data_IF_028442354417
#
_entry.id   IF_028442354417
#
_cell.length_a   1.000
_cell.length_b   1.000
_cell.length_c   1.000
_cell.angle_alpha   90.00
_cell.angle_beta   90.00
_cell.angle_gamma   90.00
#
_symmetry.space_group_name_H-M   'P 1'
#
loop_
_entity.id
_entity.type
_entity.pdbx_description
1 polymer ?
#
# COMPACT_ATOMS: atom_id res chain seq x y z
N UNK A 1 -15.68 34.07 17.87
CA UNK A 1 -15.26 32.99 18.48
C UNK A 1 -15.94 31.74 18.12
N UNK A 2 -16.63 31.63 16.65
CA UNK A 2 -17.58 30.23 17.06
C UNK A 2 -17.34 30.01 15.24
N UNK A 3 -16.41 30.55 14.44
CA UNK A 3 -16.08 29.49 13.53
C UNK A 3 -14.81 28.35 13.54
N UNK A 4 -14.60 28.30 15.00
CA UNK A 4 -13.33 27.03 14.65
C UNK A 4 -13.58 25.56 14.75
N UNK A 5 -15.06 25.63 15.39
CA UNK A 5 -15.72 24.46 15.81
C UNK A 5 -16.46 23.66 14.20
N UNK A 6 -16.45 24.18 12.87
CA UNK A 6 -17.50 23.34 11.61
C UNK A 6 -16.52 23.25 11.33
N UNK A 7 -15.42 22.76 11.47
CA UNK A 7 -14.28 22.29 10.51
C UNK A 7 -14.08 20.79 10.83
N UNK A 8 -14.16 20.65 12.09
CA UNK A 8 -14.52 19.78 13.12
C UNK A 8 -14.93 17.89 12.64
N UNK A 9 -16.43 18.80 12.06
CA UNK A 9 -17.44 17.42 12.17
C UNK A 9 -17.59 16.67 10.73
N UNK A 10 -16.62 17.15 9.97
CA UNK A 10 -16.70 16.33 8.72
C UNK A 10 -15.80 15.00 8.75
N UNK A 11 -15.10 14.76 9.88
CA UNK A 11 -14.25 13.84 10.53
C UNK A 11 -15.73 12.72 10.47
N UNK A 12 -16.03 11.67 9.23
CA UNK A 12 -16.88 10.35 9.19
C UNK A 12 -16.13 9.52 9.95
N UNK A 13 -17.32 8.59 11.30
CA UNK A 13 -17.33 7.67 12.15
C UNK A 13 -16.53 6.64 10.90
N UNK A 14 -15.32 6.34 10.78
CA UNK A 14 -15.23 5.30 10.23
C UNK A 14 -15.39 4.05 11.00
N UNK A 15 -16.26 3.27 10.97
CA UNK A 15 -16.42 1.62 11.83
C UNK A 15 -15.19 0.87 11.23
N UNK A 16 -14.09 1.32 12.11
CA UNK A 16 -13.18 0.06 11.99
C UNK A 16 -13.58 -1.33 12.00
N UNK A 17 -13.58 -1.72 11.35
CA UNK A 17 -13.64 -3.43 11.59
C UNK A 17 -12.60 -3.79 11.99
N UNK A 18 -11.92 -4.37 13.00
CA UNK A 18 -10.74 -4.82 13.37
C UNK A 18 -10.51 -6.66 13.03
N UNK A 19 -9.85 -7.22 12.19
CA UNK A 19 -9.13 -8.46 12.26
C UNK A 19 -8.60 -8.83 13.10
N UNK A 20 -8.55 -9.95 14.17
CA UNK A 20 -7.69 -10.19 14.53
C UNK A 20 -7.61 -12.02 14.74
N UNK A 21 -6.64 -12.09 14.27
CA UNK A 21 -6.40 -13.55 14.06
C UNK A 21 -6.01 -14.09 15.33
N UNK A 22 -7.13 -15.29 15.34
CA UNK A 22 -7.12 -16.26 16.82
C UNK A 22 -6.06 -17.12 16.80
N UNK A 23 -5.04 -17.25 15.85
CA UNK A 23 -4.26 -17.89 16.17
C UNK A 23 -3.07 -17.52 15.06
N UNK A 24 -1.87 -16.73 15.95
CA UNK A 24 -0.32 -16.55 15.25
C UNK A 24 1.00 -17.38 15.37
N UNK A 25 1.71 -17.66 14.71
CA UNK A 25 2.84 -18.06 14.80
C UNK A 25 3.85 -18.05 16.05
N UNK A 26 4.54 -18.07 16.02
CA UNK A 26 5.66 -17.03 16.98
C UNK A 26 6.59 -16.18 16.19
N UNK A 27 6.79 -16.41 15.53
CA UNK A 27 7.44 -15.76 14.43
C UNK A 27 6.74 -15.04 13.15
N UNK A 28 5.08 -15.25 13.25
CA UNK A 28 4.50 -14.54 12.00
C UNK A 28 4.06 -13.30 12.29
N UNK A 29 4.50 -12.56 10.88
CA UNK A 29 3.63 -10.84 11.41
C UNK A 29 2.22 -10.88 10.69
N UNK A 30 1.85 -10.23 11.77
CA UNK A 30 -0.03 -9.95 11.76
C UNK A 30 0.05 -9.02 11.31
N UNK A 31 -1.17 -8.00 10.66
CA UNK A 31 -2.10 -6.52 10.77
C UNK A 31 -2.56 -6.75 11.72
N UNK A 32 -2.76 -5.36 11.93
CA UNK A 32 -3.76 -4.98 12.87
C UNK A 32 -4.29 -3.27 12.59
N UNK A 33 -5.35 -3.55 12.38
CA UNK A 33 -6.04 -1.49 11.94
C UNK A 33 -6.84 -1.35 13.58
N UNK A 34 -5.71 -0.04 13.67
CA UNK A 34 -5.55 0.99 14.47
C UNK A 34 -5.50 2.19 14.50
N UNK A 35 -6.19 3.15 14.37
CA UNK A 35 -5.74 4.36 13.91
C UNK A 35 -4.61 4.47 12.60
N UNK A 36 -4.69 3.32 12.08
CA UNK A 36 -3.64 3.05 10.74
C UNK A 36 -3.35 1.64 10.67
N UNK A 37 -2.82 1.57 9.39
CA UNK A 37 -2.38 -0.15 9.35
C UNK A 37 -0.90 -0.59 10.35
N UNK A 38 -0.56 -1.48 11.09
CA UNK A 38 0.09 -1.67 11.92
C UNK A 38 0.47 -3.15 11.75
N UNK A 39 1.89 -3.30 11.89
CA UNK A 39 2.12 -4.62 11.72
C UNK A 39 3.00 -5.10 13.40
N UNK A 40 2.58 -6.28 13.52
CA UNK A 40 2.83 -6.63 14.45
C UNK A 40 4.06 -7.92 14.50
N UNK A 41 4.74 -7.97 15.54
CA UNK A 41 5.27 -9.23 15.92
C UNK A 41 5.19 -9.56 17.14
N UNK A 42 4.40 -10.96 16.74
CA UNK A 42 3.76 -11.37 18.05
C UNK A 42 2.82 -10.25 18.85
N UNK A 43 3.36 -9.50 19.96
CA UNK A 43 2.39 -9.12 20.80
C UNK A 43 3.39 -6.98 20.92
N UNK A 44 4.30 -7.28 20.12
CA UNK A 44 4.88 -5.79 19.79
C UNK A 44 4.66 -5.14 18.61
N UNK A 45 4.58 -3.76 18.61
CA UNK A 45 4.35 -2.95 17.28
C UNK A 45 5.58 -3.24 17.14
N UNK A 46 5.61 -3.48 15.66
CA UNK A 46 6.72 -3.59 14.88
C UNK A 46 7.11 -2.40 13.78
N UNK A 47 6.28 -1.98 13.08
CA UNK A 47 6.14 -0.81 12.55
C UNK A 47 4.71 -0.33 12.05
N UNK A 48 4.81 0.90 11.87
CA UNK A 48 2.91 1.76 11.96
C UNK A 48 3.00 2.68 10.46
N UNK A 49 1.76 2.48 9.80
CA UNK A 49 1.69 3.92 8.54
C UNK A 49 1.60 4.69 9.57
N UNK A 50 2.05 5.91 9.05
CA UNK A 50 2.18 5.52 7.78
C UNK A 50 3.55 5.78 7.28
N UNK A 51 4.86 5.26 8.31
CA UNK A 51 6.46 5.47 7.92
C UNK A 51 6.56 3.79 7.85
N UNK A 52 6.30 2.94 8.35
CA UNK A 52 6.72 1.50 8.65
C UNK A 52 8.25 1.36 8.99
N UNK A 53 8.76 2.07 9.38
CA UNK A 53 10.14 2.24 9.83
C UNK A 53 10.70 0.79 10.73
N UNK A 54 11.66 0.62 10.24
CA UNK A 54 12.39 -1.01 10.73
C UNK A 54 11.51 -2.08 10.60
N UNK A 55 10.56 -2.34 9.44
CA UNK A 55 10.27 -2.94 8.64
C UNK A 55 11.13 -3.84 8.02
N UNK A 56 11.75 -2.75 6.71
CA UNK A 56 13.13 -3.50 6.05
C UNK A 56 13.89 -4.19 6.73
N UNK A 57 14.95 -3.76 8.09
CA UNK A 57 15.63 -4.60 9.05
C UNK A 57 15.10 -5.62 9.22
N UNK A 58 13.89 -6.34 9.45
CA UNK A 58 12.89 -7.17 10.21
C UNK A 58 12.80 -8.35 9.48
N UNK A 59 12.37 -7.85 8.23
CA UNK A 59 12.39 -9.18 7.16
C UNK A 59 13.56 -9.25 6.32
N UNK A 60 14.78 -8.78 6.62
CA UNK A 60 15.68 -8.76 5.67
C UNK A 60 16.43 -9.75 5.57
N UNK A 61 15.95 -11.00 5.68
CA UNK A 61 16.16 -12.42 5.52
C UNK A 61 15.83 -12.80 4.21
N UNK A 62 14.47 -12.31 3.76
CA UNK A 62 13.66 -12.36 2.34
C UNK A 62 13.67 -11.37 1.73
N UNK A 63 14.36 -11.89 0.59
CA UNK A 63 14.62 -10.21 -0.45
C UNK A 63 13.61 -9.73 -0.96
N UNK A 64 12.52 -10.42 -1.41
CA UNK A 64 11.28 -10.07 -2.12
C UNK A 64 10.50 -8.83 -0.96
N UNK A 65 10.57 -9.61 0.20
CA UNK A 65 9.95 -8.99 1.66
C UNK A 65 10.02 -7.64 1.69
N UNK A 66 11.75 -7.74 1.96
CA UNK A 66 12.44 -6.29 2.43
C UNK A 66 12.82 -5.47 1.13
N UNK A 67 12.80 -5.55 -0.32
CA UNK A 67 12.48 -4.80 -1.46
C UNK A 67 11.01 -4.27 -1.06
N UNK A 68 10.03 -4.57 -0.37
CA UNK A 68 8.42 -4.11 -0.50
C UNK A 68 8.60 -3.33 0.73
N UNK A 69 9.51 -3.38 1.72
CA UNK A 69 9.47 -3.30 2.66
C UNK A 69 10.15 -1.57 2.78
N UNK A 70 11.42 -1.83 2.52
CA UNK A 70 12.04 -0.33 1.71
C UNK A 70 11.47 0.66 0.77
N UNK A 71 10.39 -0.13 0.16
CA UNK A 71 9.36 1.27 -0.67
C UNK A 71 7.97 1.46 0.15
N UNK A 72 7.93 0.71 0.95
CA UNK A 72 7.07 0.96 2.08
C UNK A 72 7.36 1.96 3.41
N UNK A 73 8.29 2.02 3.58
CA UNK A 73 9.38 3.35 4.14
C UNK A 73 9.66 4.33 3.30
N UNK A 74 10.12 4.70 2.26
CA UNK A 74 10.44 5.22 1.48
C UNK A 74 9.01 6.12 1.22
N UNK A 75 8.31 5.52 0.34
CA UNK A 75 6.77 5.99 -0.42
C UNK A 75 6.28 6.67 1.54
N UNK A 76 6.10 6.20 2.90
CA UNK A 76 5.51 6.58 4.26
C UNK A 76 6.01 7.56 4.31
N UNK A 77 7.52 7.70 4.23
CA UNK A 77 7.92 9.14 4.94
C UNK A 77 7.82 10.08 3.92
N UNK A 78 8.18 9.79 2.52
CA UNK A 78 7.20 10.91 1.63
C UNK A 78 6.37 11.21 1.64
N UNK A 79 5.01 10.54 2.35
CA UNK A 79 3.89 10.94 2.72
C UNK A 79 3.49 11.74 3.56
N UNK A 80 4.45 11.16 4.71
CA UNK A 80 4.04 12.04 6.05
C UNK A 80 4.90 13.61 5.74
N UNK A 81 5.78 13.59 5.15
CA UNK A 81 6.81 15.31 4.63
C UNK A 81 5.78 15.95 3.81
N UNK A 82 5.25 15.04 2.60
CA UNK A 82 3.87 16.17 1.90
C UNK A 82 2.97 16.18 2.45
N UNK A 83 2.30 15.37 3.44
CA UNK A 83 1.03 15.88 4.21
C UNK A 83 1.40 17.22 5.46
N UNK A 84 2.42 17.06 5.99
CA UNK A 84 2.92 18.09 6.86
C UNK A 84 2.73 19.61 5.74
N UNK A 85 3.73 19.58 4.94
CA UNK A 85 3.67 20.63 4.17
C UNK A 85 2.05 21.07 3.23
N UNK A 86 1.42 20.18 2.93
CA UNK A 86 0.60 20.75 2.62
C UNK A 86 -0.63 21.07 3.30
N UNK A 87 -0.52 20.43 4.58
CA UNK A 87 -1.27 20.88 6.04
C UNK A 87 -0.85 22.57 6.35
N UNK A 88 0.26 22.36 6.57
CA UNK A 88 0.75 24.08 7.14
C UNK A 88 0.78 25.22 5.60
N UNK A 89 0.59 24.60 4.42
CA UNK A 89 0.35 25.47 3.36
C UNK A 89 -0.82 25.43 2.96
N UNK A 90 -1.81 24.89 3.25
CA UNK A 90 -3.33 24.78 3.02
C UNK A 90 -3.62 25.72 4.04
N UNK A 91 -3.41 25.70 5.63
CA UNK A 91 -3.80 26.57 6.57
C UNK A 91 -2.97 27.95 6.81
N UNK A 92 -1.87 27.77 6.13
CA UNK A 92 -1.33 29.27 6.05
C UNK A 92 -2.45 30.25 4.46
N UNK A 93 -2.40 29.39 3.89
CA UNK A 93 -3.63 29.96 2.53
C UNK A 93 -4.87 30.67 3.22
N UNK A 94 -5.42 29.92 4.41
CA UNK A 94 -6.64 30.74 4.97
C UNK A 94 -5.95 32.01 5.30
N UNK A 95 -5.13 32.36 5.71
CA UNK A 95 -5.00 33.47 6.06
C UNK A 95 -4.98 35.11 4.79
N UNK A 96 -5.46 34.48 3.95
CA UNK A 96 -5.80 35.19 2.27
C UNK A 96 -7.05 35.73 2.62
N UNK A 97 -7.73 35.20 3.41
CA UNK A 97 -8.94 35.45 3.67
C UNK A 97 -9.09 36.95 4.46
N UNK A 98 -7.91 37.44 5.18
CA UNK A 98 -8.00 38.97 5.57
C UNK A 98 -7.45 39.76 3.87
N UNK A 99 -6.97 39.36 3.01
CA UNK A 99 -7.42 40.16 1.60
C UNK A 99 -9.24 40.86 2.13
N UNK A 100 -10.37 40.01 2.63
CA UNK A 100 -11.46 40.70 2.22
C UNK A 100 -11.65 42.23 3.57
N UNK A 101 -10.53 42.21 4.53
CA UNK A 101 -10.79 43.65 5.33
C UNK A 101 -10.10 44.83 4.32
N UNK A 102 -9.24 44.60 3.64
CA UNK A 102 -8.79 45.69 2.67
C UNK A 102 -9.80 45.72 2.13
N UNK A 103 -10.90 45.55 1.16
CA UNK A 103 -11.65 45.71 -0.24
C UNK A 103 -12.25 47.36 -0.51
N UNK A 104 -12.15 48.03 0.84
CA UNK A 104 -12.70 48.93 0.92
C UNK A 104 -11.33 50.17 0.85
N UNK A 105 -10.06 49.30 0.93
CA UNK A 105 -9.14 50.61 0.98
C UNK A 105 -8.43 50.78 0.04
N UNK A 106 -8.04 49.18 -0.73
CA UNK A 106 -7.33 48.85 -1.58
C UNK A 106 -7.69 47.97 -2.52
N UNK A 107 -8.48 47.80 -3.51
CA UNK A 107 -8.69 46.94 -4.27
C UNK A 107 -7.97 45.42 -4.72
N UNK A 108 -6.71 46.13 -4.73
CA UNK A 108 -5.55 45.81 -5.46
C UNK A 108 -4.69 44.99 -4.80
N UNK A 109 -4.64 45.56 -3.46
CA UNK A 109 -4.27 44.27 -2.08
C UNK A 109 -4.96 43.75 -2.02
N UNK A 110 -6.17 43.81 -1.70
CA UNK A 110 -7.12 42.79 -1.46
C UNK A 110 -7.29 41.63 -2.27
N UNK A 111 -7.43 41.55 -3.50
CA UNK A 111 -7.24 40.74 -4.32
C UNK A 111 -6.22 39.61 -4.42
N UNK A 112 -5.00 40.92 -4.32
CA UNK A 112 -3.55 39.89 -3.76
C UNK A 112 -3.49 39.23 -3.29
N UNK A 113 -3.56 39.59 -1.92
CA UNK A 113 -3.50 38.82 -0.59
C UNK A 113 -4.69 37.75 -0.86
N UNK A 114 -5.77 37.80 -1.10
CA UNK A 114 -6.92 36.87 -1.49
C UNK A 114 -6.96 35.28 -2.25
N UNK A 115 -6.20 36.55 -3.64
CA UNK A 115 -5.59 35.28 -4.60
C UNK A 115 -4.59 34.44 -4.51
N UNK A 116 -3.58 35.45 -3.65
CA UNK A 116 -2.47 34.42 -3.02
C UNK A 116 -2.57 33.54 -1.96
N UNK A 117 -3.45 33.75 -1.13
CA UNK A 117 -4.06 32.23 -0.17
C UNK A 117 -4.90 31.61 -0.97
N UNK A 118 -5.90 32.03 -2.07
CA UNK A 118 -6.38 30.80 -2.56
C UNK A 118 -5.02 29.84 -3.63
N UNK A 119 -4.71 30.42 -3.83
CA UNK A 119 -3.16 29.65 -4.62
C UNK A 119 -2.67 28.48 -3.89
N UNK A 120 -2.16 29.34 -2.47
CA UNK A 120 -1.62 28.27 -1.57
C UNK A 120 -2.44 27.41 -1.08
N UNK A 121 -3.92 27.61 -0.69
CA UNK A 121 -4.54 26.84 -0.22
C UNK A 121 -5.09 25.24 -1.46
N UNK A 122 -4.83 25.88 -2.67
CA UNK A 122 -4.87 24.86 -3.59
C UNK A 122 -4.30 23.54 -3.57
N UNK A 123 -2.36 24.58 -3.46
CA UNK A 123 -1.12 23.79 -3.44
C UNK A 123 -1.59 23.05 -2.49
N UNK A 124 -2.19 23.41 -1.28
CA UNK A 124 -1.90 22.71 0.52
C UNK A 124 -2.95 21.54 0.01
N UNK A 125 -3.85 21.68 -0.83
CA UNK A 125 -5.16 20.73 -0.94
C UNK A 125 -4.22 19.25 -1.71
N UNK A 126 -3.69 19.91 -2.92
CA UNK A 126 -2.90 18.60 -3.90
C UNK A 126 -1.97 18.15 -3.30
N UNK A 127 -0.96 18.82 -2.15
CA UNK A 127 -0.02 17.80 -1.51
C UNK A 127 -0.81 16.76 -0.76
N UNK A 128 -1.81 17.03 -0.13
CA UNK A 128 -2.63 16.46 0.99
C UNK A 128 -2.94 15.14 0.41
N UNK A 129 -3.24 15.81 -1.30
CA UNK A 129 -3.76 14.22 -1.88
C UNK A 129 -2.91 13.61 -2.58
N UNK A 130 -1.48 13.72 -2.98
CA UNK A 130 -0.10 13.33 -3.51
C UNK A 130 -0.08 12.32 -1.97
N UNK A 131 -0.24 12.62 -0.70
CA UNK A 131 0.36 12.26 0.59
C UNK A 131 -0.96 11.04 0.83
N UNK A 132 -1.98 11.44 0.28
CA UNK A 132 -2.85 10.14 0.56
C UNK A 132 -2.62 8.85 -0.14
N UNK A 133 -2.20 9.61 -1.57
CA UNK A 133 -1.71 8.16 -2.55
C UNK A 133 -0.79 7.68 -2.68
N UNK A 134 0.31 8.34 -1.89
CA UNK A 134 2.17 7.92 -1.29
C UNK A 134 1.37 6.63 -0.03
N UNK A 135 0.23 7.91 1.07
CA UNK A 135 0.36 6.46 2.29
C UNK A 135 -0.58 5.05 1.76
N UNK A 136 -1.18 5.03 0.45
CA UNK A 136 -1.75 3.95 0.18
C UNK A 136 -0.93 2.79 -0.80
N UNK A 137 -0.39 3.59 -1.36
CA UNK A 137 1.14 2.42 -2.06
C UNK A 137 2.35 2.20 -1.05
N UNK A 138 2.14 2.80 0.13
CA UNK A 138 2.90 2.49 0.98
C UNK A 138 2.69 1.38 1.81
N UNK A 139 1.29 1.63 1.90
CA UNK A 139 0.26 0.10 2.76
C UNK A 139 0.34 -0.86 2.00
N UNK A 140 0.22 -0.67 0.47
CA UNK A 140 -0.10 -2.04 -0.46
C UNK A 140 1.32 -2.45 -0.35
N UNK A 141 2.93 -1.91 -0.31
CA UNK A 141 3.88 -2.70 -0.33
C UNK A 141 3.97 -3.47 1.39
N UNK A 142 3.40 -2.75 2.05
CA UNK A 142 3.45 -3.09 3.41
C UNK A 142 2.77 -4.65 3.65
N UNK A 143 2.49 -4.50 2.74
CA UNK A 143 1.12 -5.54 3.04
C UNK A 143 1.79 -7.16 2.49
N UNK A 144 2.32 -6.70 1.20
CA UNK A 144 3.23 -7.47 0.47
C UNK A 144 4.45 -7.87 1.31
N UNK A 145 4.61 -7.02 1.80
CA UNK A 145 6.52 -7.41 2.58
C UNK A 145 6.34 -8.54 3.64
N UNK A 146 4.58 -8.14 4.41
CA UNK A 146 4.56 -9.03 5.64
C UNK A 146 3.87 -10.29 4.69
N UNK A 147 3.00 -10.87 3.41
CA UNK A 147 3.27 -11.91 3.14
C UNK A 147 4.08 -12.75 2.62
N UNK A 148 5.17 -11.86 1.84
CA UNK A 148 6.43 -13.00 1.35
C UNK A 148 6.95 -12.81 2.66
N UNK A 149 7.10 -12.40 3.93
CA UNK A 149 7.78 -12.88 4.61
C UNK A 149 7.22 -13.90 5.64
N UNK A 150 6.03 -14.01 5.58
CA UNK A 150 5.44 -15.13 6.28
C UNK A 150 5.27 -15.95 5.58
N UNK A 151 5.49 -16.35 3.66
CA UNK A 151 5.14 -17.14 3.26
C UNK A 151 6.36 -18.29 3.19
N UNK A 152 7.41 -17.01 3.94
CA UNK A 152 8.82 -18.16 3.61
C UNK A 152 9.92 -18.50 4.75
N UNK A 153 9.27 -17.56 6.05
CA UNK A 153 10.19 -18.12 7.24
C UNK A 153 8.84 -17.72 8.22
N UNK A 154 8.06 -16.72 8.64
CA UNK A 154 7.02 -16.13 9.52
C UNK A 154 5.94 -17.29 9.96
N UNK A 155 6.12 -17.71 9.12
CA UNK A 155 4.46 -19.57 9.17
C UNK A 155 4.90 -20.19 9.73
N UNK A 156 6.30 -20.38 9.20
CA UNK A 156 7.19 -21.41 10.16
C UNK A 156 7.61 -21.23 11.51
N UNK A 157 6.95 -20.30 11.72
CA UNK A 157 7.68 -19.75 13.00
C UNK A 157 9.27 -19.39 13.43
N UNK A 158 9.77 -19.00 12.25
CA UNK A 158 11.13 -18.40 12.53
C UNK A 158 11.22 -16.59 12.37
N UNK A 159 12.46 -16.35 12.36
CA UNK A 159 12.60 -15.09 12.11
C UNK A 159 13.63 -14.80 11.52
N UNK A 160 14.17 -13.48 10.78
CA UNK A 160 15.33 -13.66 10.26
C UNK A 160 16.86 -13.79 11.88
N UNK A 161 16.52 -13.55 12.74
CA UNK A 161 17.38 -13.72 13.98
C UNK A 161 17.20 -14.83 14.08
N UNK A 162 16.72 -16.29 14.06
CA UNK A 162 16.20 -17.16 14.65
C UNK A 162 15.59 -18.03 13.72
N UNK A 163 15.81 -18.83 12.45
CA UNK A 163 15.66 -19.76 11.74
C UNK A 163 14.58 -20.91 12.18
N UNK A 164 13.48 -21.01 11.72
CA UNK A 164 12.77 -22.01 11.50
C UNK A 164 13.09 -23.22 12.48
N UNK A 165 12.25 -24.15 13.32
CA UNK A 165 13.03 -25.57 13.20
C UNK A 165 12.81 -26.23 12.32
N UNK A 166 13.37 -27.05 12.24
CA UNK A 166 13.61 -27.76 11.16
C UNK A 166 11.99 -28.53 10.86
N UNK A 167 11.18 -28.45 9.86
CA UNK A 167 10.16 -29.52 10.03
C UNK A 167 9.99 -30.81 10.32
N UNK A 168 9.82 -31.42 10.86
CA UNK A 168 9.59 -32.89 11.38
C UNK A 168 9.51 -33.21 9.85
N UNK A 169 10.49 -34.70 9.60
CA UNK A 169 9.88 -35.28 8.37
C UNK A 169 8.41 -35.88 8.64
N UNK A 170 7.77 -35.63 7.71
CA UNK A 170 6.12 -36.26 8.01
C UNK A 170 6.11 -38.10 8.26
N UNK A 171 5.52 -37.85 9.48
CA UNK A 171 5.42 -39.19 9.97
C UNK A 171 5.07 -39.88 8.56
N UNK A 172 5.85 -41.31 8.69
CA UNK A 172 5.92 -42.20 7.44
C UNK A 172 4.47 -42.12 7.14
N UNK A 173 4.05 -42.14 6.11
CA UNK A 173 2.29 -42.76 5.58
C UNK A 173 2.09 -43.14 6.01
N UNK A 174 0.99 -43.81 7.41
CA UNK A 174 0.33 -45.20 7.08
C UNK A 174 0.28 -45.95 6.11
N UNK A 175 0.68 -46.72 6.35
CA UNK A 175 0.80 -47.58 5.12
C UNK A 175 -0.59 -48.36 4.82
N UNK A 176 -1.50 -47.89 4.03
CA UNK A 176 -2.83 -48.23 4.38
C UNK A 176 -2.47 -49.90 4.18
N UNK A 177 -3.82 -50.15 5.14
CA UNK A 177 -3.68 -51.59 5.28
C UNK A 177 -4.16 -52.41 4.19
N UNK A 178 -2.92 -53.64 3.20
CA UNK A 178 -3.45 -54.30 2.34
C UNK A 178 -5.04 -54.27 1.92
N UNK A 179 -5.04 -53.68 1.10
CA UNK A 179 -6.69 -53.97 0.71
C UNK A 179 -7.03 -55.09 0.75
N UNK A 180 -8.30 -55.93 1.35
CA UNK A 180 -8.96 -56.62 0.95
C UNK A 180 -9.15 -57.21 -0.06
N UNK A 181 -8.84 -58.37 -1.02
CA UNK A 181 -9.88 -58.44 -2.02
C UNK A 181 -11.27 -57.75 -1.74
N UNK A 182 -10.99 -56.64 -2.77
CA UNK A 182 -12.51 -56.33 -2.34
C UNK A 182 -13.41 -56.84 -4.03
N UNK A 183 -13.97 -57.69 -3.16
CA UNK A 183 -15.21 -58.07 -4.40
C UNK A 183 -15.67 -57.23 -4.99
N UNK A 184 -15.57 -57.87 -6.55
CA UNK A 184 -15.81 -56.73 -8.00
C UNK A 184 -16.98 -56.89 -7.38
N UNK A 185 -17.63 -55.58 -7.09
CA UNK A 185 -19.46 -55.22 -7.02
C UNK A 185 -19.72 -55.35 -8.58
N UNK A 186 -20.75 -56.24 -8.28
CA UNK A 186 -21.60 -56.51 -9.56
C UNK A 186 -21.85 -55.45 -10.09
N UNK A 187 -21.49 -54.82 -11.28
CA UNK A 187 -21.80 -53.50 -11.80
C UNK A 187 -22.88 -53.47 -12.61
N UNK A 188 -23.80 -52.92 -12.04
CA UNK A 188 -25.12 -53.02 -13.39
C UNK A 188 -24.80 -52.45 -14.31
N UNK A 189 -24.96 -52.36 -15.97
CA UNK A 189 -24.51 -51.71 -16.64
C UNK A 189 -25.20 -50.69 -16.86
N UNK A 190 -24.01 -48.99 -16.84
CA UNK A 190 -24.24 -48.01 -16.73
C UNK A 190 -25.63 -47.23 -17.51
N UNK A 191 -26.79 -46.67 -16.64
CA UNK A 191 -27.34 -46.11 -17.42
C UNK A 191 -26.73 -45.07 -18.61
N UNK A 192 -27.04 -45.12 -20.29
CA UNK A 192 -27.09 -44.55 -20.84
C UNK A 192 -26.89 -43.00 -20.04
N UNK A 193 -25.42 -42.41 -20.79
CA UNK A 193 -25.15 -40.83 -20.06
C UNK A 193 -25.87 -40.35 -20.66
N UNK A 194 -26.80 -39.21 -20.43
CA UNK A 194 -27.57 -38.37 -21.85
C UNK A 194 -26.72 -37.31 -21.99
N UNK A 195 -27.30 -36.93 -23.39
CA UNK A 195 -26.45 -36.31 -24.69
C UNK A 195 -26.04 -35.04 -23.65
N UNK A 196 -24.85 -33.87 -23.74
CA UNK A 196 -24.34 -33.12 -23.19
C UNK A 196 -25.04 -31.77 -23.75
N UNK A 197 -26.45 -31.21 -22.77
CA UNK A 197 -26.81 -30.19 -23.03
C UNK A 197 -25.96 -28.95 -23.31
N UNK A 198 -26.31 -27.98 -24.69
CA UNK A 198 -25.76 -27.11 -25.35
C UNK A 198 -25.19 -26.38 -23.58
N UNK A 199 -24.10 -25.05 -23.46
CA UNK A 199 -23.76 -24.34 -22.78
C UNK A 199 -25.02 -23.64 -22.23
N UNK A 200 -25.80 -23.90 -21.24
CA UNK A 200 -26.34 -22.32 -20.79
C UNK A 200 -25.38 -21.50 -20.61
N UNK A 201 -25.69 -20.46 -21.52
CA UNK A 201 -25.25 -19.27 -21.44
C UNK A 201 -24.57 -19.07 -20.00
N UNK A 202 -23.63 -18.64 -19.08
CA UNK A 202 -23.53 -17.92 -17.78
C UNK A 202 -24.52 -16.94 -17.67
N UNK A 203 -25.21 -16.26 -16.64
CA UNK A 203 -25.98 -15.69 -16.71
C UNK A 203 -25.00 -14.81 -15.88
N UNK A 204 -24.71 -13.80 -16.92
CA UNK A 204 -23.41 -12.71 -17.08
C UNK A 204 -23.21 -12.60 -15.32
N UNK A 205 -22.69 -12.56 -15.01
CA UNK A 205 -21.71 -12.26 -13.74
C UNK A 205 -21.64 -10.75 -13.66
N UNK A 206 -22.86 -10.00 -12.80
CA UNK A 206 -22.75 -8.95 -12.84
C UNK A 206 -21.35 -8.35 -12.61
N UNK A 207 -21.10 -7.28 -13.82
CA UNK A 207 -19.53 -6.98 -13.30
C UNK A 207 -19.38 -6.51 -12.35
N UNK A 208 -18.39 -6.91 -11.85
CA UNK A 208 -17.60 -5.94 -10.40
C UNK A 208 -17.96 -4.03 -10.45
N UNK A 209 -18.84 -3.92 -9.52
CA UNK A 209 -19.49 -2.42 -10.11
C UNK A 209 -18.42 -1.91 -9.38
N UNK A 210 -17.47 -1.03 -10.25
CA UNK A 210 -16.76 -0.72 -10.29
C UNK A 210 -16.73 0.49 -9.08
N UNK A 211 -16.54 1.24 -8.17
CA UNK A 211 -16.62 2.25 -7.43
C UNK A 211 -17.02 3.43 -8.46
N UNK A 212 -18.23 4.31 -7.99
CA UNK A 212 -18.48 5.24 -8.98
C UNK A 212 -17.24 6.32 -8.46
N UNK A 213 -15.86 6.74 -9.40
CA UNK A 213 -15.12 7.36 -9.20
C UNK A 213 -13.23 7.28 -10.10
N UNK A 214 -13.61 6.35 -10.09
CA UNK A 214 -12.12 5.48 -10.98
C UNK A 214 -12.20 6.36 -12.57
N UNK A 215 -12.17 7.63 -12.62
CA UNK A 215 -11.42 8.46 -14.03
C UNK A 215 -10.10 7.68 -13.94
N UNK A 216 -9.92 6.85 -14.65
CA UNK A 216 -8.48 6.69 -14.82
C UNK A 216 -8.22 7.53 -16.02
N UNK A 217 -7.87 8.82 -15.38
CA UNK A 217 -7.47 9.57 -16.69
C UNK A 217 -5.97 9.08 -17.00
N UNK A 218 -6.03 8.81 -18.38
CA UNK A 218 -5.11 8.16 -19.19
C UNK A 218 -3.71 8.92 -19.11
N UNK A 219 -3.02 8.57 -18.16
CA UNK A 219 -2.18 9.78 -18.46
C UNK A 219 -1.15 9.42 -19.83
N UNK A 220 -0.94 10.50 -20.48
CA UNK A 220 -0.40 10.31 -21.52
C UNK A 220 0.58 9.55 -22.00
N UNK A 221 0.62 8.82 -23.12
CA UNK A 221 2.16 7.80 -23.09
C UNK A 221 3.80 9.04 -23.02
N UNK A 222 3.99 8.76 -22.34
CA UNK A 222 5.63 9.37 -22.17
C UNK A 222 6.14 9.64 -23.71
N UNK A 223 6.04 10.98 -24.42
CA UNK A 223 7.06 11.14 -25.12
C UNK A 223 8.07 10.29 -25.29
N UNK A 224 8.92 9.52 -26.51
CA UNK A 224 10.24 9.45 -26.13
C UNK A 224 11.20 10.14 -26.69
N UNK A 225 12.14 9.89 -24.65
CA UNK A 225 12.87 10.64 -25.02
C UNK A 225 14.23 11.05 -25.91
N UNK A 226 14.58 12.24 -26.66
CA UNK A 226 15.65 12.44 -27.46
C UNK A 226 17.02 11.76 -27.23
N UNK A 227 17.20 10.25 -27.74
CA UNK A 227 18.52 9.83 -27.52
C UNK A 227 19.54 10.72 -27.15
N UNK A 228 20.67 10.49 -26.40
CA UNK A 228 21.36 11.83 -26.38
C UNK A 228 22.47 11.25 -27.53
N UNK A 229 23.01 11.70 -28.28
CA UNK A 229 23.70 12.06 -29.56
C UNK A 229 24.68 13.15 -28.68
N UNK A 230 26.24 12.18 -28.29
CA UNK A 230 27.48 12.87 -28.80
C UNK A 230 27.38 14.20 -27.88
N UNK A 231 27.93 13.62 -26.64
CA UNK A 231 28.88 14.93 -25.24
C UNK A 231 30.09 13.97 -25.96
N UNK A 232 30.96 14.46 -26.67
CA UNK A 232 31.87 14.24 -27.19
C UNK A 232 32.64 14.66 -25.73
N UNK A 233 33.05 14.16 -24.56
CA UNK A 233 34.49 14.06 -23.52
C UNK A 233 35.51 15.13 -23.73
N UNK A 234 35.79 16.16 -23.77
CA UNK A 234 37.49 16.03 -24.00
C UNK A 234 38.06 15.70 -22.63
N UNK A 235 38.82 14.44 -23.16
CA UNK A 235 39.75 14.53 -22.26
C UNK A 235 40.67 15.69 -21.83
N UNK A 236 41.16 16.31 -20.61
CA UNK A 236 42.23 16.74 -20.36
C UNK A 236 43.83 16.69 -20.42
N UNK A 237 44.44 17.02 -21.51
CA UNK A 237 45.85 16.23 -21.50
C UNK A 237 46.54 16.92 -20.49
N UNK A 238 47.11 15.86 -19.39
CA UNK A 238 47.57 16.28 -18.61
C UNK A 238 49.48 17.20 -18.81
N UNK A 239 49.99 17.67 -18.28
CA UNK A 239 51.04 18.24 -18.95
C UNK A 239 52.74 17.51 -18.63
N UNK A 240 53.22 16.57 -19.16
CA UNK A 240 54.60 15.94 -18.46
C UNK A 240 55.73 16.97 -17.97
N UNK A 241 55.96 17.05 -16.77
CA UNK A 241 56.88 17.94 -16.22
C UNK A 241 57.95 17.75 -16.10
N UNK A 242 59.21 18.52 -16.13
CA UNK A 242 60.67 17.69 -16.14
C UNK A 242 61.38 18.05 -15.26
#
# INVERSE_FOLDING_TARGET
MAILWVAAALVGCSSASGYEPRYVGPGELTLRYDDGLQIWAAKKILADSPAFGGLADYVRCVSAAAEHAEAAESDGSAAVGTGWAGGIIGVAGLGGLAGLGYLEQDEVKAFAILGTGVAAGLLGISLALISRSLKNTANGHAVDAVNYYNDDIGSLGGSCDRPPAPLSEPDPEPVPPPLAPRAEPDVPPAPLEPEPEPPAGDPAQPAPSLPPGSVVDSEPEPEPEPSPEGVQRDVPVEPEGG
#
